data_IF_979707846727
#
_entry.id   IF_979707846727
#
_cell.length_a   1.000
_cell.length_b   1.000
_cell.length_c   1.000
_cell.angle_alpha   90.00
_cell.angle_beta   90.00
_cell.angle_gamma   90.00
#
_symmetry.space_group_name_H-M   'P 1'
#
loop_
_entity.id
_entity.type
_entity.pdbx_description
1 polymer ?
#
# COMPACT_ATOMS: atom_id res chain seq x y z
N UNK A 1 -3.45 7.34 -1.41
CA UNK A 1 -2.80 7.10 -0.29
C UNK A 1 -3.74 5.92 0.60
N UNK A 2 -3.35 5.88 1.71
CA UNK A 2 -4.15 4.87 2.69
C UNK A 2 -4.44 5.05 4.41
N UNK A 3 -5.64 5.35 4.91
CA UNK A 3 -5.51 5.10 6.11
C UNK A 3 -6.63 4.58 7.11
N UNK A 4 -5.74 3.26 7.84
CA UNK A 4 -6.73 2.28 8.48
C UNK A 4 -6.06 2.21 10.19
N UNK A 5 -6.55 1.45 10.64
CA UNK A 5 -5.54 1.01 12.01
C UNK A 5 -4.26 -0.33 11.13
N UNK A 6 -3.39 0.06 11.99
CA UNK A 6 -2.01 -0.55 11.82
C UNK A 6 -1.87 -2.15 11.35
N UNK A 7 -2.82 -2.56 11.86
CA UNK A 7 -3.18 -4.13 11.88
C UNK A 7 -3.84 -4.48 10.02
N UNK A 8 -4.14 -3.30 10.15
CA UNK A 8 -5.20 -3.26 8.75
C UNK A 8 -4.45 -3.53 7.73
N UNK A 9 -3.51 -2.31 7.99
CA UNK A 9 -2.74 -1.52 7.11
C UNK A 9 -1.85 -2.82 6.79
N UNK A 10 -1.20 -4.00 7.50
CA UNK A 10 -0.32 -5.08 6.99
C UNK A 10 -0.59 -6.15 6.72
N UNK A 11 -1.88 -6.41 7.02
CA UNK A 11 -2.95 -7.46 6.56
C UNK A 11 -3.40 -7.26 5.42
N UNK A 12 -4.44 -6.25 5.14
CA UNK A 12 -4.77 -5.46 3.70
C UNK A 12 -5.20 -4.87 3.66
N UNK A 13 -3.41 -4.09 2.76
CA UNK A 13 -3.19 -2.82 2.07
C UNK A 13 -3.68 -2.68 0.95
N UNK A 14 -4.46 -2.28 0.37
CA UNK A 14 -5.25 -2.07 -1.06
C UNK A 14 -4.55 -0.99 -1.90
N UNK A 15 -3.99 -0.02 -1.89
CA UNK A 15 -3.88 1.23 -2.63
C UNK A 15 -2.50 0.56 -2.78
N UNK A 16 -2.25 1.00 -4.88
CA UNK A 16 -0.78 0.26 -4.82
C UNK A 16 0.70 0.84 -4.12
N UNK A 17 0.50 2.08 -3.77
CA UNK A 17 2.07 2.52 -3.18
C UNK A 17 1.66 2.14 -1.87
N UNK A 18 1.15 1.61 -1.06
CA UNK A 18 0.47 1.36 -0.03
C UNK A 18 1.95 -0.08 0.04
N UNK A 19 1.21 -0.90 -0.64
CA UNK A 19 1.40 -2.42 -0.90
C UNK A 19 3.13 -2.34 -0.94
N UNK A 20 3.46 -1.48 -2.33
CA UNK A 20 5.23 -0.97 -2.50
C UNK A 20 5.71 -0.90 -1.05
N UNK A 21 5.50 0.27 -0.56
CA UNK A 21 6.01 0.39 1.02
C UNK A 21 6.38 -0.71 1.51
N UNK A 22 4.79 -1.36 2.12
CA UNK A 22 4.84 -2.54 3.01
C UNK A 22 6.08 -3.59 2.59
N UNK A 23 5.73 -3.75 1.16
CA UNK A 23 6.76 -4.82 0.85
C UNK A 23 8.32 -4.11 0.95
N UNK A 24 8.95 -3.02 0.74
CA UNK A 24 10.24 -2.88 1.14
C UNK A 24 10.53 -2.84 2.53
N UNK A 25 9.25 -2.99 3.45
CA UNK A 25 10.12 -3.56 5.00
C UNK A 25 10.98 -4.80 4.88
N UNK A 26 12.06 -4.74 5.57
CA UNK A 26 12.77 -6.26 5.33
C UNK A 26 12.39 -7.20 6.11
N UNK A 27 12.49 -8.52 6.01
CA UNK A 27 12.24 -9.26 6.67
C UNK A 27 13.83 -9.57 7.75
N UNK A 28 13.52 -9.53 9.15
CA UNK A 28 15.07 -10.08 9.63
C UNK A 28 15.62 -11.24 10.05
N UNK A 29 14.73 -12.02 8.90
CA UNK A 29 15.48 -13.13 8.92
C UNK A 29 16.63 -13.05 7.99
N UNK A 30 17.78 -13.48 7.47
CA UNK A 30 18.46 -13.40 6.39
C UNK A 30 18.09 -14.20 5.11
N UNK A 31 18.07 -15.46 5.85
CA UNK A 31 17.67 -16.76 4.80
C UNK A 31 16.22 -16.56 4.02
N UNK A 32 15.28 -16.28 4.99
CA UNK A 32 14.01 -15.73 4.43
C UNK A 32 14.24 -14.65 3.32
N UNK A 33 14.83 -13.56 3.98
CA UNK A 33 15.19 -12.21 2.89
C UNK A 33 15.57 -12.12 1.60
N UNK A 34 16.37 -13.29 1.37
CA UNK A 34 17.47 -13.64 0.40
C UNK A 34 16.55 -14.01 -0.56
N UNK A 35 15.21 -14.87 -0.19
CA UNK A 35 14.44 -15.63 -0.74
C UNK A 35 13.06 -14.82 -1.76
N UNK A 36 13.00 -13.55 -0.76
CA UNK A 36 11.77 -12.67 -1.11
C UNK A 36 12.24 -12.24 -2.50
N UNK A 37 10.67 -11.83 -2.93
CA UNK A 37 10.51 -10.63 -4.10
C UNK A 37 9.39 -9.42 -3.49
N UNK A 38 10.26 -8.43 -3.67
CA UNK A 38 9.61 -7.00 -3.62
C UNK A 38 8.87 -6.67 -4.35
N UNK A 39 7.62 -6.01 -4.45
CA UNK A 39 6.50 -5.32 -5.13
C UNK A 39 7.61 -3.84 -6.14
N UNK A 40 7.58 -3.82 -7.39
CA UNK A 40 8.25 -2.99 -8.12
C UNK A 40 6.77 -2.13 -8.42
N UNK A 41 6.81 -0.83 -7.90
CA UNK A 41 5.90 -0.02 -8.64
C UNK A 41 5.97 0.34 -9.86
N UNK A 42 4.86 0.09 -10.55
CA UNK A 42 4.52 1.00 -12.29
C UNK A 42 4.79 2.47 -12.07
N UNK A 43 6.05 2.22 -13.16
CA UNK A 43 6.75 3.62 -13.31
C UNK A 43 5.62 4.60 -14.13
N UNK A 44 4.86 4.05 -14.19
CA UNK A 44 3.74 5.26 -15.40
C UNK A 44 2.24 5.41 -14.07
N UNK A 45 2.83 5.03 -12.66
CA UNK A 45 1.68 5.27 -11.76
C UNK A 45 1.82 6.64 -11.26
N UNK A 46 0.67 7.34 -11.58
CA UNK A 46 0.07 9.00 -11.24
C UNK A 46 -0.04 9.48 -9.93
N UNK A 47 1.12 9.50 -9.11
CA UNK A 47 1.41 9.50 -7.42
C UNK A 47 0.22 10.93 -7.07
N UNK A 48 0.06 11.37 -7.98
CA UNK A 48 0.13 13.10 -7.69
C UNK A 48 -1.22 13.43 -6.83
N UNK A 49 -2.23 12.31 -6.86
CA UNK A 49 -3.22 12.19 -6.00
C UNK A 49 -4.30 14.06 -6.16
N UNK A 50 -4.24 14.40 -7.21
CA UNK A 50 -4.66 15.96 -7.05
C UNK A 50 -5.92 15.93 -7.11
N UNK A 51 -6.59 14.53 -7.41
CA UNK A 51 -8.35 14.07 -7.66
C UNK A 51 -8.99 13.57 -6.97
N UNK A 52 -7.79 13.12 -5.79
CA UNK A 52 -8.15 11.89 -5.12
C UNK A 52 -9.34 12.02 -3.92
N UNK A 53 -10.27 10.64 -3.89
CA UNK A 53 -11.16 11.27 -2.60
C UNK A 53 -10.83 9.91 -1.83
N UNK A 54 -11.02 10.09 -0.30
CA UNK A 54 -11.09 9.61 0.76
C UNK A 54 -12.21 8.46 0.41
N UNK A 55 -12.20 7.42 0.37
CA UNK A 55 -13.15 6.50 0.11
C UNK A 55 -13.24 5.33 1.75
N UNK A 56 -14.41 5.49 2.27
CA UNK A 56 -14.04 4.46 3.61
C UNK A 56 -14.96 3.18 2.44
N UNK A 57 -13.71 2.04 2.94
CA UNK A 57 -13.85 0.64 1.78
C UNK A 57 -14.31 -0.28 2.69
N UNK A 58 -14.15 -0.18 4.39
CA UNK A 58 -14.35 -1.35 5.22
C UNK A 58 -14.56 -0.02 6.55
N UNK A 59 -15.22 -0.38 7.35
CA UNK A 59 -15.27 0.71 9.09
C UNK A 59 -13.84 1.20 9.78
N UNK A 60 -13.52 2.02 9.36
CA UNK A 60 -12.58 2.80 9.83
C UNK A 60 -10.85 2.44 8.70
N UNK A 61 -11.53 1.80 7.51
CA UNK A 61 -9.98 2.21 6.36
C UNK A 61 -11.09 2.91 5.38
N UNK A 62 -9.70 3.80 4.90
CA UNK A 62 -10.24 4.66 4.01
C UNK A 62 -8.88 4.72 2.94
N UNK A 63 -9.15 4.52 1.43
CA UNK A 63 -8.55 4.74 0.48
C UNK A 63 -8.68 5.57 -0.15
N UNK A 64 -7.66 6.58 -0.76
CA UNK A 64 -7.31 7.52 -1.64
C UNK A 64 -8.17 6.92 -3.12
N UNK A 65 -9.13 7.30 -3.78
CA UNK A 65 -9.03 6.99 -5.06
C UNK A 65 -9.45 7.95 -6.27
N UNK A 66 -9.09 7.74 -6.84
CA UNK A 66 -9.28 8.61 -7.94
C UNK A 66 -10.71 8.56 -8.31
N UNK A 67 -11.18 10.42 -8.83
CA UNK A 67 -12.41 10.22 -9.15
C UNK A 67 -12.99 9.97 -10.20
N UNK A 68 -13.50 9.16 -10.38
CA UNK A 68 -13.97 8.33 -11.80
C UNK A 68 -14.85 9.08 -12.73
#
# INVERSE_FOLDING_TARGET
>A
VELADTNELYEHPLHPYTKVLLSAVPIPDPDIEKTRKRLIMDPDFDYTERDSIMTEVSPGHFVATSRI
#
